data_IF_170931247077
#
_entry.id   IF_170931247077
#
_cell.length_a   1.000
_cell.length_b   1.000
_cell.length_c   1.000
_cell.angle_alpha   90.00
_cell.angle_beta   90.00
_cell.angle_gamma   90.00
#
_symmetry.space_group_name_H-M   'P 1'
#
loop_
_entity.id
_entity.type
_entity.pdbx_description
1 polymer ?
#
# COMPACT_ATOMS: atom_id res chain seq x y z
N UNK A 1 -18.90 18.78 21.38
CA UNK A 1 -17.66 18.56 20.41
C UNK A 1 -17.89 17.34 19.84
N UNK A 2 -17.98 17.19 18.57
CA UNK A 2 -18.07 15.67 17.99
C UNK A 2 -16.60 15.14 17.38
N UNK A 3 -17.16 13.95 17.80
CA UNK A 3 -15.62 13.03 18.61
C UNK A 3 -15.24 12.48 16.52
N UNK A 4 -14.14 12.73 16.30
CA UNK A 4 -13.63 12.25 15.08
C UNK A 4 -13.70 10.95 14.97
N UNK A 5 -13.99 10.47 13.95
CA UNK A 5 -14.54 8.76 14.00
C UNK A 5 -13.12 8.12 14.17
N UNK A 6 -12.96 7.45 15.03
CA UNK A 6 -11.52 6.57 15.13
C UNK A 6 -11.38 5.52 14.19
N UNK A 7 -10.32 5.77 13.26
CA UNK A 7 -10.05 5.36 11.65
C UNK A 7 -8.91 4.24 12.38
N UNK A 8 -7.95 4.51 13.99
CA UNK A 8 -7.28 3.57 14.42
C UNK A 8 -7.48 2.37 13.72
N UNK A 9 -6.17 1.29 14.20
CA UNK A 9 -6.29 -0.07 13.99
C UNK A 9 -6.97 -0.97 14.86
N UNK A 10 -8.02 -1.45 14.63
CA UNK A 10 -8.49 -2.35 15.50
C UNK A 10 -8.17 -3.61 15.35
N UNK A 11 -7.96 -4.52 16.74
CA UNK A 11 -7.83 -5.70 17.00
C UNK A 11 -8.26 -6.77 15.96
N UNK A 12 -8.39 -7.37 15.09
CA UNK A 12 -8.97 -8.47 14.80
C UNK A 12 -10.03 -7.69 13.38
N UNK A 13 -9.71 -6.84 13.41
CA UNK A 13 -10.66 -5.95 12.39
C UNK A 13 -9.20 -5.92 10.92
N UNK A 14 -10.33 -5.28 10.16
CA UNK A 14 -9.57 -5.13 8.81
C UNK A 14 -9.04 -3.59 8.96
N UNK A 15 -8.12 -2.61 8.72
CA UNK A 15 -7.79 -1.10 8.66
C UNK A 15 -7.71 -0.97 6.99
N UNK A 16 -8.07 -0.23 6.68
CA UNK A 16 -8.35 0.59 5.12
C UNK A 16 -7.74 1.96 5.25
N UNK A 17 -6.69 2.47 3.92
CA UNK A 17 -6.18 3.51 3.88
C UNK A 17 -7.40 4.30 3.65
N UNK A 18 -8.28 5.26 3.90
CA UNK A 18 -9.87 5.55 3.72
C UNK A 18 -9.30 7.39 3.39
N UNK A 19 -8.52 7.64 2.49
CA UNK A 19 -8.37 9.05 1.85
C UNK A 19 -9.26 9.88 0.82
N UNK A 20 -9.94 10.66 1.39
CA UNK A 20 -11.34 11.37 0.37
C UNK A 20 -10.51 11.82 -0.87
N UNK A 21 -11.29 11.79 -2.01
CA UNK A 21 -10.82 11.79 -3.15
C UNK A 21 -10.45 13.27 -3.66
N UNK A 22 -10.97 14.33 -3.25
CA UNK A 22 -10.56 16.16 -3.00
C UNK A 22 -9.26 15.74 -1.95
N UNK A 23 -8.49 15.14 -1.58
CA UNK A 23 -7.41 15.20 -1.43
C UNK A 23 -6.17 14.48 -1.96
N UNK A 24 -6.43 13.80 -3.31
CA UNK A 24 -5.41 13.42 -4.13
C UNK A 24 -5.08 14.69 -4.99
N UNK A 25 -4.05 15.35 -5.06
CA UNK A 25 -3.38 16.10 -5.85
C UNK A 25 -2.54 15.21 -7.02
N UNK A 26 -1.60 14.82 -6.61
CA UNK A 26 -0.96 13.84 -7.83
C UNK A 26 -0.41 12.16 -6.56
N UNK A 27 0.30 11.85 -7.41
CA UNK A 27 0.88 10.16 -7.31
C UNK A 27 1.51 10.69 -6.32
N UNK A 28 3.14 11.54 -6.01
CA UNK A 28 3.71 12.26 -5.50
C UNK A 28 3.23 12.21 -4.04
N UNK A 29 2.36 13.63 -3.95
CA UNK A 29 1.92 14.05 -3.03
C UNK A 29 1.14 12.63 -1.83
N UNK A 30 0.67 12.04 -2.83
CA UNK A 30 -0.45 11.27 -2.02
C UNK A 30 0.83 9.94 -1.54
N UNK A 31 1.49 9.62 -1.88
CA UNK A 31 2.36 8.98 -1.53
C UNK A 31 2.96 9.40 -0.15
N UNK A 32 3.34 10.10 -0.44
CA UNK A 32 4.22 10.72 0.93
C UNK A 32 3.40 11.27 1.90
N UNK A 33 2.21 12.26 1.40
CA UNK A 33 1.58 12.28 2.33
C UNK A 33 0.32 11.53 2.96
N UNK A 34 -0.03 10.50 2.40
CA UNK A 34 -0.85 9.85 2.80
C UNK A 34 -0.52 8.45 2.85
N UNK A 35 0.05 7.64 1.58
CA UNK A 35 -0.05 6.20 1.46
C UNK A 35 1.06 5.58 2.04
N UNK A 36 2.40 6.22 2.44
CA UNK A 36 3.56 5.71 2.87
C UNK A 36 3.37 5.72 4.33
N UNK A 37 3.20 6.88 4.69
CA UNK A 37 2.52 6.96 6.46
C UNK A 37 1.81 5.79 6.99
N UNK A 38 0.56 6.02 6.25
CA UNK A 38 -0.08 4.77 6.78
C UNK A 38 0.36 3.08 6.43
N UNK A 39 1.44 2.90 5.55
CA UNK A 39 1.76 1.57 5.41
C UNK A 39 3.13 1.53 6.53
N UNK A 40 3.98 2.53 6.32
CA UNK A 40 4.75 2.56 7.13
C UNK A 40 4.12 2.03 8.86
N UNK A 41 3.11 2.46 9.49
CA UNK A 41 2.18 2.35 10.46
C UNK A 41 1.91 0.66 10.46
N UNK A 42 1.57 0.19 9.39
CA UNK A 42 0.92 -1.00 9.38
C UNK A 42 2.24 -2.21 9.69
N UNK A 43 3.49 -1.74 8.84
CA UNK A 43 4.73 -1.93 8.78
C UNK A 43 5.40 -2.51 10.11
N UNK A 44 5.52 -1.43 11.17
CA UNK A 44 6.01 -1.38 12.49
C UNK A 44 5.24 -1.91 13.44
N UNK A 45 3.99 -2.17 13.36
CA UNK A 45 3.32 -3.49 13.65
C UNK A 45 3.38 -4.97 13.33
N UNK A 46 3.83 -5.14 12.17
CA UNK A 46 3.94 -6.48 11.53
C UNK A 46 2.89 -6.99 11.24
N UNK A 47 2.01 -6.11 10.96
CA UNK A 47 0.44 -6.01 10.31
C UNK A 47 0.53 -7.10 8.89
N UNK A 48 0.00 -8.21 8.58
CA UNK A 48 -0.24 -8.65 7.61
C UNK A 48 -1.01 -7.60 6.40
N UNK A 49 -0.58 -7.44 5.08
CA UNK A 49 -1.51 -6.86 4.36
C UNK A 49 -2.17 -7.99 3.31
N UNK A 50 -3.01 -7.48 3.27
CA UNK A 50 -4.14 -8.67 2.29
C UNK A 50 -3.77 -7.95 0.73
N UNK A 51 -3.63 -8.28 -0.14
CA UNK A 51 -3.25 -8.16 -1.54
C UNK A 51 -4.60 -7.90 -2.41
N UNK A 52 -5.49 -7.05 -2.84
CA UNK A 52 -6.56 -7.31 -3.41
C UNK A 52 -6.49 -7.86 -5.33
N UNK A 53 -5.44 -7.94 -5.85
CA UNK A 53 -4.52 -8.41 -7.04
C UNK A 53 -3.42 -8.90 -6.78
N UNK A 54 -3.20 -9.63 -7.44
CA UNK A 54 -2.35 -10.84 -7.41
C UNK A 54 -0.87 -10.16 -8.28
N UNK A 55 0.35 -9.56 -7.61
CA UNK A 55 1.30 -9.27 -7.69
C UNK A 55 1.69 -9.97 -9.42
N UNK A 56 2.07 -9.27 -9.96
CA UNK A 56 2.67 -9.30 -11.13
C UNK A 56 3.15 -8.33 -12.43
N UNK A 57 3.71 -8.52 -12.99
CA UNK A 57 4.76 -7.17 -14.24
C UNK A 57 3.73 -6.22 -14.66
N UNK A 58 2.69 -6.58 -15.10
CA UNK A 58 1.31 -6.17 -15.64
C UNK A 58 0.53 -5.00 -14.87
N UNK A 59 0.71 -5.44 -13.80
CA UNK A 59 -0.17 -4.69 -12.76
C UNK A 59 0.99 -3.67 -11.76
N UNK A 60 2.40 -4.42 -11.14
CA UNK A 60 3.35 -3.40 -10.54
C UNK A 60 3.83 -1.99 -11.77
N UNK A 61 3.73 -2.56 -12.52
CA UNK A 61 4.83 -1.67 -13.74
C UNK A 61 3.73 -1.07 -14.64
N UNK A 62 3.72 0.21 -15.08
CA UNK A 62 3.08 0.52 -16.48
C UNK A 62 4.20 1.41 -17.45
N UNK A 63 3.82 1.39 -18.82
CA UNK A 63 4.57 1.48 -19.89
C UNK A 63 3.75 3.58 -19.71
N UNK A 64 4.63 4.47 -19.42
CA UNK A 64 5.18 5.78 -19.68
C UNK A 64 4.43 5.94 -21.32
N UNK A 65 3.01 6.22 -21.52
CA UNK A 65 3.04 6.89 -23.06
C UNK A 65 3.72 7.64 -23.62
N UNK A 66 4.27 8.82 -23.08
CA UNK A 66 4.85 9.82 -23.41
C UNK A 66 6.62 10.03 -23.56
N UNK A 67 7.05 8.71 -22.94
CA UNK A 67 8.58 8.81 -22.77
C UNK A 67 8.86 7.48 -23.11
N UNK A 68 7.84 6.30 -23.50
CA UNK A 68 8.09 5.04 -23.73
C UNK A 68 8.76 4.33 -22.71
N UNK A 69 8.67 4.18 -21.46
CA UNK A 69 9.79 4.28 -19.95
C UNK A 69 8.77 2.79 -19.75
N UNK A 70 9.29 2.12 -19.15
CA UNK A 70 8.52 1.37 -17.60
C UNK A 70 8.93 2.08 -16.63
N UNK A 71 7.75 2.42 -16.07
CA UNK A 71 7.44 2.99 -14.60
C UNK A 71 7.11 2.37 -13.48
N UNK A 72 7.34 2.19 -12.17
CA UNK A 72 6.72 1.51 -11.28
C UNK A 72 5.29 2.21 -10.93
N UNK A 73 3.85 1.06 -10.81
CA UNK A 73 2.49 1.73 -10.25
C UNK A 73 2.99 2.04 -8.82
N UNK A 74 1.58 3.05 -8.57
CA UNK A 74 1.44 3.03 -6.86
C UNK A 74 1.11 1.29 -6.18
N UNK A 75 0.59 0.56 -7.23
CA UNK A 75 0.88 -0.67 -6.36
C UNK A 75 2.11 -1.82 -6.29
N UNK A 76 3.14 -1.28 -7.43
CA UNK A 76 4.26 -1.61 -7.67
C UNK A 76 5.09 -1.13 -6.13
N UNK A 77 5.03 0.14 -5.92
CA UNK A 77 5.48 0.67 -5.02
C UNK A 77 5.62 0.38 -3.30
N UNK A 78 3.91 0.21 -3.32
CA UNK A 78 3.76 -0.30 -2.02
C UNK A 78 4.16 -1.62 -2.07
N UNK A 79 4.17 -2.52 -2.67
CA UNK A 79 4.73 -3.76 -3.17
C UNK A 79 6.13 -3.92 -2.94
N UNK A 80 6.79 -3.12 -3.48
CA UNK A 80 8.39 -2.80 -3.80
C UNK A 80 8.81 -2.32 -2.00
N UNK A 81 7.78 -1.38 -1.17
CA UNK A 81 8.41 -0.97 -0.03
C UNK A 81 7.88 -2.27 0.77
N UNK A 82 6.81 -2.94 0.60
CA UNK A 82 6.78 -3.94 1.84
C UNK A 82 8.04 -4.91 1.77
N UNK A 83 8.80 -5.52 0.61
CA UNK A 83 9.62 -6.24 0.28
C UNK A 83 10.64 -5.98 1.07
N UNK A 84 11.02 -4.32 0.46
CA UNK A 84 12.29 -3.45 1.23
C UNK A 84 12.28 -4.37 2.93
N UNK A 85 11.11 -3.80 3.34
CA UNK A 85 10.80 -4.07 4.75
C UNK A 85 10.37 -5.55 5.55
N UNK A 86 11.33 -6.57 4.31
CA UNK A 86 10.90 -8.03 5.05
C UNK A 86 9.85 -8.71 4.94
N UNK A 87 9.01 -8.55 4.39
CA UNK A 87 7.70 -9.03 3.53
C UNK A 87 8.05 -10.25 2.94
N UNK A 88 7.27 -11.20 2.60
CA UNK A 88 7.28 -12.08 1.34
C UNK A 88 6.09 -12.50 0.95
N UNK A 89 5.55 -12.22 -0.26
CA UNK A 89 4.04 -12.45 -0.83
C UNK A 89 4.25 -14.16 -0.71
N UNK A 90 2.96 -14.40 0.31
CA UNK A 90 2.28 -16.02 0.03
C UNK A 90 1.35 -15.61 -0.92
N UNK A 91 1.50 -16.48 -1.64
CA UNK A 91 0.67 -16.95 -3.21
C UNK A 91 -0.48 -17.75 -2.73
N UNK A 92 -1.02 -18.20 -1.78
CA UNK A 92 -1.69 -19.07 -1.32
C UNK A 92 -2.90 -18.00 -0.33
N UNK A 93 -2.33 -17.29 0.43
CA UNK A 93 -3.07 -16.39 1.23
C UNK A 93 -3.72 -15.21 0.72
N UNK A 94 -3.21 -14.86 -0.45
CA UNK A 94 -2.88 -13.47 -0.81
C UNK A 94 -2.66 -12.28 -0.62
N UNK A 95 -1.45 -12.47 0.43
CA UNK A 95 -0.87 -11.83 1.75
C UNK A 95 0.80 -11.15 1.12
N UNK A 96 0.83 -10.45 1.97
CA UNK A 96 2.40 -9.82 2.26
C UNK A 96 2.64 -10.44 3.88
N UNK A 97 3.21 -11.07 3.99
CA UNK A 97 4.07 -11.57 5.88
C UNK A 97 5.42 -11.34 5.66
N UNK A 98 5.32 -10.75 6.96
CA UNK A 98 6.99 -10.22 7.23
C UNK A 98 7.61 -12.08 7.44
N UNK A 99 8.33 -11.79 7.50
CA UNK A 99 9.46 -12.96 7.25
C UNK A 99 9.45 -12.79 8.73
N UNK A 100 9.77 -14.14 8.97
CA UNK A 100 10.07 -14.65 10.47
C UNK A 100 11.68 -14.16 10.68
#
# INVERSE_FOLDING_TARGET
METLPDFGAKKGGFNLLNTPDELYKNPTQFWNEYNKPWLDSAISRNDPIVLATKPSDVNLYRINHETGRKEMTGFGREYNSLLENGYNFDNKSMKMIKGK
#
